data_IF_103680434591
#
_entry.id   IF_103680434591
#
_cell.length_a   1.000
_cell.length_b   1.000
_cell.length_c   1.000
_cell.angle_alpha   90.00
_cell.angle_beta   90.00
_cell.angle_gamma   90.00
#
_symmetry.space_group_name_H-M   'P 1'
#
loop_
_entity.id
_entity.type
_entity.pdbx_description
1 polymer ?
#
# COMPACT_ATOMS: atom_id res chain seq x y z
N UNK A 1 -8.53 -12.53 -36.34
CA UNK A 1 -8.05 -11.05 -35.39
C UNK A 1 -7.86 -11.58 -33.93
N UNK A 2 -6.80 -11.83 -33.29
CA UNK A 2 -6.09 -12.14 -31.93
C UNK A 2 -5.45 -11.22 -31.54
N UNK A 3 -6.02 -11.13 -29.92
CA UNK A 3 -5.36 -10.30 -29.02
C UNK A 3 -6.19 -10.25 -27.76
N UNK A 4 -6.44 -10.62 -26.75
CA UNK A 4 -5.40 -10.93 -25.83
C UNK A 4 -6.41 -11.48 -24.78
N UNK A 5 -5.97 -12.65 -23.80
CA UNK A 5 -7.26 -13.21 -22.86
C UNK A 5 -6.23 -12.10 -21.49
N UNK A 6 -6.93 -11.90 -20.75
CA UNK A 6 -7.27 -11.99 -18.79
C UNK A 6 -5.98 -10.76 -18.81
N UNK A 7 -6.87 -9.60 -17.67
CA UNK A 7 -6.16 -9.12 -16.26
C UNK A 7 -6.85 -10.69 -15.61
N UNK A 8 -6.17 -11.40 -14.71
CA UNK A 8 -7.16 -12.53 -13.44
C UNK A 8 -6.73 -11.37 -12.47
N UNK A 9 -8.46 -11.48 -12.51
CA UNK A 9 -8.36 -10.96 -10.84
C UNK A 9 -7.44 -11.86 -9.93
N UNK A 10 -6.92 -10.79 -8.92
CA UNK A 10 -6.07 -11.96 -7.47
C UNK A 10 -6.52 -11.30 -6.51
N UNK A 11 -7.00 -12.89 -5.56
CA UNK A 11 -7.26 -12.00 -4.04
C UNK A 11 -6.13 -11.82 -3.33
N UNK A 12 -6.19 -10.62 -2.86
CA UNK A 12 -5.48 -9.56 -2.22
C UNK A 12 -6.01 -9.77 -0.50
N UNK A 13 -5.28 -9.97 0.52
CA UNK A 13 -5.30 -9.17 1.93
C UNK A 13 -4.70 -7.74 1.90
N UNK A 14 -5.06 -7.14 2.49
CA UNK A 14 -4.09 -5.72 3.11
C UNK A 14 -4.46 -5.69 4.58
N UNK A 15 -3.24 -6.23 5.15
CA UNK A 15 -2.62 -5.99 6.40
C UNK A 15 -2.58 -4.48 6.91
N UNK A 16 -3.92 -4.33 7.69
CA UNK A 16 -3.04 -2.37 8.54
C UNK A 16 -3.57 -1.16 7.27
N UNK A 17 -4.96 -0.74 8.01
CA UNK A 17 -5.30 0.03 6.81
C UNK A 17 -4.84 1.61 7.49
N UNK A 18 -3.83 1.64 7.47
CA UNK A 18 -3.35 3.12 7.76
C UNK A 18 -3.52 4.10 6.44
N UNK A 19 -3.14 4.82 6.52
CA UNK A 19 -3.10 5.55 5.58
C UNK A 19 -2.65 5.22 4.02
N UNK A 20 -1.68 4.47 3.88
CA UNK A 20 -0.49 3.91 2.94
C UNK A 20 -1.43 3.02 2.78
N UNK A 21 -1.97 1.94 3.63
CA UNK A 21 -2.69 0.56 3.55
C UNK A 21 -3.78 0.83 3.05
N UNK A 22 -4.71 1.71 3.42
CA UNK A 22 -6.11 1.99 3.10
C UNK A 22 -6.34 2.43 1.30
N UNK A 23 -5.17 3.61 1.13
CA UNK A 23 -5.05 4.06 -0.02
C UNK A 23 -4.83 3.38 -1.00
N UNK A 24 -3.71 1.98 -1.25
CA UNK A 24 -3.21 1.04 -1.64
C UNK A 24 -4.63 0.12 -1.58
N UNK A 25 -5.37 -0.63 -0.56
CA UNK A 25 -6.43 -1.27 -0.70
C UNK A 25 -6.89 -0.54 -1.89
N UNK A 26 -7.83 0.89 -1.73
CA UNK A 26 -8.42 1.23 -2.27
C UNK A 26 -8.07 1.16 -3.83
N UNK A 27 -6.98 1.73 -4.17
CA UNK A 27 -6.61 1.74 -5.79
C UNK A 27 -6.65 0.03 -6.02
N UNK A 28 -5.80 -1.13 -5.55
CA UNK A 28 -6.28 -2.69 -5.58
C UNK A 28 -7.74 -2.72 -6.05
N UNK A 29 -8.71 -2.09 -5.32
CA UNK A 29 -9.84 -2.68 -5.52
C UNK A 29 -10.75 -2.01 -6.70
N UNK A 30 -10.15 -0.83 -7.17
CA UNK A 30 -10.39 0.12 -8.05
C UNK A 30 -9.65 -0.84 -9.00
N UNK A 31 -8.89 -1.09 -9.27
CA UNK A 31 -8.17 -2.03 -10.54
C UNK A 31 -9.22 -3.00 -10.53
N UNK A 32 -10.20 -3.40 -9.36
CA UNK A 32 -10.65 -4.84 -10.12
C UNK A 32 -10.12 -6.00 -9.10
N UNK A 33 -9.20 -6.08 -8.34
CA UNK A 33 -9.11 -7.31 -7.28
C UNK A 33 -10.09 -7.30 -6.59
N UNK A 34 -10.19 -8.52 -5.73
CA UNK A 34 -10.93 -8.91 -4.40
C UNK A 34 -9.82 -8.45 -3.03
N UNK A 35 -10.04 -7.45 -2.93
CA UNK A 35 -9.31 -7.07 -1.83
C UNK A 35 -9.91 -7.29 -0.16
N UNK A 36 -9.47 -7.69 0.46
CA UNK A 36 -9.70 -7.51 1.94
C UNK A 36 -9.49 -6.52 2.27
N UNK A 37 -9.43 -6.30 3.67
CA UNK A 37 -8.86 -5.46 5.09
C UNK A 37 -8.85 -6.31 6.24
N UNK A 38 -7.73 -6.43 6.69
CA UNK A 38 -7.48 -7.18 8.19
C UNK A 38 -7.00 -5.88 8.99
N UNK A 39 -7.74 -5.66 10.19
CA UNK A 39 -7.46 -3.98 11.26
C UNK A 39 -7.77 -4.21 12.04
N UNK A 40 -7.51 -3.73 13.55
CA UNK A 40 -7.95 -3.87 14.76
C UNK A 40 -8.72 -3.33 15.20
N UNK A 41 -9.58 -2.25 14.71
CA UNK A 41 -10.73 -1.61 15.21
C UNK A 41 -11.64 -1.13 13.66
N UNK A 42 -12.67 -1.61 13.39
CA UNK A 42 -13.51 -1.48 12.94
C UNK A 42 -14.24 -0.24 12.08
N UNK A 43 -14.03 -0.10 10.64
CA UNK A 43 -14.79 1.39 9.88
C UNK A 43 -15.97 0.60 9.24
N UNK A 44 -16.67 1.54 8.35
CA UNK A 44 -17.54 1.16 7.51
C UNK A 44 -17.08 1.19 6.07
N UNK A 45 -15.83 1.86 5.64
CA UNK A 45 -15.62 2.48 4.28
C UNK A 45 -14.32 3.04 4.36
N UNK A 46 -13.56 2.64 3.41
CA UNK A 46 -12.62 3.48 2.60
C UNK A 46 -12.69 4.87 2.08
N UNK A 47 -12.01 5.82 2.53
CA UNK A 47 -12.17 7.16 2.14
C UNK A 47 -10.76 7.65 1.99
N UNK A 48 -10.48 7.65 0.46
CA UNK A 48 -9.40 8.77 0.03
C UNK A 48 -9.79 10.26 -0.52
N UNK A 49 -9.15 10.89 -0.28
CA UNK A 49 -9.13 12.51 -0.38
C UNK A 49 -8.20 12.48 -1.01
N UNK A 50 -7.94 13.61 -2.36
CA UNK A 50 -6.61 13.50 -3.34
C UNK A 50 -6.26 14.85 -2.95
N UNK A 51 -5.20 15.05 -3.32
CA UNK A 51 -4.58 16.94 -3.04
C UNK A 51 -5.40 17.93 -3.64
N UNK A 52 -6.34 17.40 -4.44
CA UNK A 52 -7.29 18.61 -5.09
C UNK A 52 -8.78 18.62 -3.96
N UNK A 53 -8.42 17.88 -3.19
CA UNK A 53 -9.73 17.65 -1.76
C UNK A 53 -10.89 17.13 -2.30
N UNK A 54 -10.62 16.32 -3.80
CA UNK A 54 -11.63 15.16 -4.29
C UNK A 54 -11.73 13.85 -3.23
N UNK A 55 -13.10 13.43 -2.99
CA UNK A 55 -13.71 12.61 -1.73
C UNK A 55 -13.84 11.64 -2.60
N UNK A 56 -13.66 10.24 -2.82
CA UNK A 56 -13.67 8.83 -2.91
C UNK A 56 -13.45 7.67 -2.11
N UNK A 57 -14.57 7.24 -2.00
CA UNK A 57 -15.03 5.85 -1.35
C UNK A 57 -14.92 4.83 -1.86
N UNK A 58 -14.64 3.67 -1.30
CA UNK A 58 -15.60 2.12 -0.92
C UNK A 58 -15.81 1.20 -0.46
N UNK A 59 -16.79 0.68 -0.13
CA UNK A 59 -17.07 -0.80 0.48
C UNK A 59 -16.26 -1.48 0.15
N UNK A 60 -15.49 -2.43 1.24
CA UNK A 60 -14.37 -3.45 1.52
C UNK A 60 -14.69 -4.54 2.34
N UNK A 61 -14.60 -5.45 2.09
CA UNK A 61 -14.51 -6.77 3.65
C UNK A 61 -13.47 -6.17 4.27
N UNK A 62 -14.13 -5.98 6.02
CA UNK A 62 -12.68 -5.93 6.90
C UNK A 62 -13.14 -6.93 7.58
N UNK A 63 -11.64 -7.30 7.78
CA UNK A 63 -11.76 -8.17 8.75
C UNK A 63 -11.45 -7.69 10.29
N UNK A 64 -11.81 -8.01 11.47
CA UNK A 64 -11.12 -7.68 12.83
C UNK A 64 -10.42 -8.81 13.55
N UNK A 65 -10.89 -10.15 13.00
CA UNK A 65 -10.08 -11.24 13.82
C UNK A 65 -9.64 -11.90 12.46
N UNK A 66 -8.48 -12.61 13.36
CA UNK A 66 -7.24 -13.33 12.17
C UNK A 66 -7.88 -14.33 12.05
N UNK A 67 -9.01 -15.50 12.67
CA UNK A 67 -9.22 -16.04 12.28
C UNK A 67 -10.38 -16.56 11.36
N UNK A 68 -10.37 -15.25 10.78
CA UNK A 68 -11.52 -15.00 9.81
C UNK A 68 -11.00 -14.89 8.08
N UNK A 69 -9.57 -14.46 8.46
CA UNK A 69 -8.82 -14.30 6.92
C UNK A 69 -8.48 -15.67 6.36
N UNK A 70 -8.81 -15.68 5.18
CA UNK A 70 -8.52 -16.83 4.33
C UNK A 70 -7.15 -16.97 3.44
N UNK A 71 -6.50 -17.55 2.77
CA UNK A 71 -5.52 -18.29 2.08
C UNK A 71 -5.49 -17.06 0.55
N UNK A 72 -4.96 -16.04 0.84
CA UNK A 72 -4.18 -14.97 -0.47
C UNK A 72 -3.73 -14.87 -1.62
N UNK A 73 -3.81 -14.86 -2.59
CA UNK A 73 -2.92 -14.99 -3.67
C UNK A 73 -1.99 -14.02 -3.39
N UNK A 74 -1.53 -12.70 -3.06
CA UNK A 74 -1.10 -11.53 -2.83
C UNK A 74 -1.61 -10.87 -1.15
N UNK A 75 -0.27 -10.73 -0.38
CA UNK A 75 -0.72 -10.31 1.07
C UNK A 75 0.16 -9.05 0.97
N UNK A 76 0.05 -7.69 1.77
CA UNK A 76 0.44 -6.64 1.54
C UNK A 76 0.38 -6.46 2.97
N UNK A 77 1.39 -5.85 3.67
CA UNK A 77 1.71 -5.62 4.72
C UNK A 77 1.94 -4.40 5.06
N UNK A 78 1.04 -3.59 5.52
CA UNK A 78 1.27 -2.25 5.57
C UNK A 78 1.07 -1.32 7.24
N UNK A 79 1.35 -2.18 8.39
CA UNK A 79 1.51 -1.71 9.51
C UNK A 79 2.61 -1.48 9.90
N UNK A 80 2.89 -0.73 10.52
CA UNK A 80 3.89 0.37 11.17
C UNK A 80 5.14 -0.93 11.85
N UNK A 81 6.35 -1.00 11.29
CA UNK A 81 7.07 -1.78 11.50
C UNK A 81 7.54 -2.46 12.76
N UNK A 82 6.93 -1.66 13.97
CA UNK A 82 7.05 -2.38 14.85
C UNK A 82 5.85 -3.02 15.47
N UNK A 83 5.16 -3.03 14.69
CA UNK A 83 4.07 -3.86 14.93
C UNK A 83 3.61 -5.18 13.88
N UNK A 84 5.02 -5.61 13.42
CA UNK A 84 4.46 -6.61 12.50
C UNK A 84 4.59 -8.18 13.16
N UNK A 85 4.65 -8.26 14.87
CA UNK A 85 4.60 -9.35 15.43
C UNK A 85 2.77 -8.85 15.56
N UNK A 86 2.41 -8.20 16.15
CA UNK A 86 1.07 -7.99 16.36
C UNK A 86 -0.23 -8.71 14.63
N UNK A 87 0.74 -8.19 13.57
CA UNK A 87 0.52 -8.25 12.63
C UNK A 87 0.47 -10.37 11.72
N UNK A 88 1.05 -11.09 13.18
CA UNK A 88 1.85 -12.28 12.84
C UNK A 88 0.86 -13.31 12.77
N UNK A 89 -0.38 -13.56 13.37
CA UNK A 89 -1.56 -14.18 13.06
C UNK A 89 -2.14 -13.90 11.70
N UNK A 90 -2.20 -12.72 11.58
CA UNK A 90 -2.74 -12.69 9.51
C UNK A 90 -2.10 -12.94 8.79
N UNK A 91 -0.74 -12.53 8.89
CA UNK A 91 0.19 -13.43 8.05
C UNK A 91 0.35 -14.58 7.77
N UNK A 92 -0.12 -15.89 9.05
CA UNK A 92 0.14 -16.75 9.09
C UNK A 92 -0.87 -17.26 8.15
N UNK A 93 -2.46 -16.88 8.33
CA UNK A 93 -3.57 -17.69 8.22
C UNK A 93 -3.45 -16.62 6.58
N UNK A 94 -3.10 -15.73 6.28
CA UNK A 94 -3.30 -15.39 4.83
C UNK A 94 -2.42 -15.77 3.96
N UNK A 95 -1.07 -16.32 4.29
CA UNK A 95 -0.03 -17.09 3.83
C UNK A 95 -0.33 -18.51 3.95
N UNK A 96 -0.73 -18.90 2.07
CA UNK A 96 -0.59 -20.65 1.91
C UNK A 96 0.30 -21.46 0.76
N UNK A 97 -0.05 -22.64 0.48
CA UNK A 97 0.52 -22.83 -1.00
C UNK A 97 0.80 -22.35 -2.03
N UNK A 98 -0.52 -21.15 -2.26
CA UNK A 98 -0.77 -20.71 -3.54
C UNK A 98 -0.21 -19.29 -3.51
N UNK A 99 0.06 -18.74 -2.07
CA UNK A 99 0.23 -17.28 -1.83
C UNK A 99 1.77 -17.47 -2.56
N UNK A 100 1.77 -15.88 -3.33
CA UNK A 100 2.84 -15.43 -4.65
C UNK A 100 3.51 -14.78 -3.71
N UNK A 101 3.76 -14.21 -2.78
CA UNK A 101 4.25 -13.31 -1.77
C UNK A 101 3.47 -12.39 -1.50
N UNK A 102 4.37 -11.85 -0.27
CA UNK A 102 4.38 -10.69 1.06
C UNK A 102 4.80 -9.72 0.81
N UNK A 103 3.99 -8.59 0.31
CA UNK A 103 4.73 -7.11 -0.14
C UNK A 103 4.79 -6.47 0.88
N UNK A 104 5.99 -5.78 1.42
CA UNK A 104 6.15 -5.32 2.71
C UNK A 104 5.95 -4.19 2.36
N UNK A 105 5.63 -3.21 3.11
CA UNK A 105 5.46 -1.59 2.52
C UNK A 105 5.66 -1.08 3.68
N UNK A 106 6.16 -1.77 4.63
CA UNK A 106 7.28 -0.42 6.09
C UNK A 106 8.41 -0.22 5.48
N UNK A 107 8.79 1.01 6.16
CA UNK A 107 9.95 1.92 6.40
C UNK A 107 11.35 0.75 6.60
N UNK A 108 12.23 1.03 6.13
CA UNK A 108 13.96 -0.27 6.36
C UNK A 108 13.61 -0.72 5.71
N UNK A 109 14.92 -1.59 5.89
CA UNK A 109 16.01 -2.50 4.92
C UNK A 109 15.66 -4.25 5.97
N UNK A 110 15.34 -4.09 6.96
CA UNK A 110 15.07 -5.85 7.54
C UNK A 110 13.66 -5.98 7.20
N UNK A 111 13.21 -5.77 6.12
CA UNK A 111 11.76 -6.68 6.05
C UNK A 111 11.52 -8.36 5.99
N UNK A 112 13.44 -8.89 5.61
CA UNK A 112 12.94 -10.25 5.41
C UNK A 112 13.19 -10.86 6.75
N UNK A 113 14.23 -10.44 7.44
CA UNK A 113 14.32 -10.69 9.03
C UNK A 113 13.07 -10.57 9.83
N UNK A 114 12.21 -9.60 9.82
CA UNK A 114 11.01 -9.37 10.55
C UNK A 114 9.85 -10.17 10.03
N UNK A 115 9.58 -10.24 8.77
CA UNK A 115 8.72 -11.44 8.67
C UNK A 115 8.76 -12.33 8.23
N UNK A 116 10.21 -13.03 7.85
CA UNK A 116 10.35 -14.44 7.55
C UNK A 116 9.50 -15.40 8.13
N UNK A 117 9.62 -15.10 9.82
CA UNK A 117 9.20 -15.83 11.01
C UNK A 117 7.51 -16.63 10.61
N UNK A 118 6.74 -15.90 10.11
CA UNK A 118 5.25 -15.66 10.02
C UNK A 118 4.95 -16.07 9.07
N UNK A 119 5.86 -16.23 7.62
CA UNK A 119 5.60 -16.31 6.18
C UNK A 119 5.51 -17.58 5.69
N UNK A 120 6.60 -18.54 6.49
CA UNK A 120 7.09 -19.65 5.78
C UNK A 120 8.24 -19.43 4.50
N UNK A 121 8.24 -20.11 3.47
CA UNK A 121 8.49 -20.66 1.72
C UNK A 121 8.39 -19.05 1.40
N UNK A 122 7.41 -18.34 1.65
CA UNK A 122 6.28 -17.78 1.03
C UNK A 122 7.44 -15.86 0.72
N UNK A 123 7.84 -15.90 -0.64
CA UNK A 123 8.73 -14.92 -0.81
C UNK A 123 8.14 -13.49 -0.11
N UNK A 124 9.38 -12.69 1.07
CA UNK A 124 9.07 -11.64 0.96
C UNK A 124 9.65 -10.56 0.07
N UNK A 125 8.59 -9.59 -0.21
CA UNK A 125 8.97 -8.87 -1.31
C UNK A 125 8.99 -6.91 -0.44
N UNK A 126 10.06 -6.47 -0.42
CA UNK A 126 10.32 -5.10 0.05
C UNK A 126 9.79 -3.89 -0.85
N UNK A 127 8.90 -3.26 -0.62
CA UNK A 127 8.55 -2.29 -1.40
C UNK A 127 8.68 -0.92 -0.87
N UNK A 128 8.81 0.37 -1.26
CA UNK A 128 9.09 1.46 -1.55
C UNK A 128 8.06 2.28 -1.41
N UNK A 129 7.34 2.69 -0.47
CA UNK A 129 5.80 3.77 -0.57
C UNK A 129 6.56 5.24 -1.25
N UNK A 130 6.17 5.68 -2.36
CA UNK A 130 6.43 7.02 -2.69
C UNK A 130 5.29 8.07 -2.70
N UNK A 131 4.81 8.46 -1.26
CA UNK A 131 3.19 9.02 -1.24
C UNK A 131 3.06 9.62 0.25
N UNK A 132 3.15 11.07 0.36
CA UNK A 132 2.39 11.54 1.15
C UNK A 132 1.02 11.11 1.64
N UNK A 133 0.87 10.74 2.80
CA UNK A 133 -0.23 9.82 3.58
C UNK A 133 -0.25 10.72 4.72
N UNK A 134 -1.86 10.95 5.06
CA UNK A 134 -2.18 11.56 6.39
C UNK A 134 -3.66 10.81 7.21
N UNK A 135 -3.63 10.08 8.11
CA UNK A 135 -4.69 9.66 8.42
C UNK A 135 -5.80 10.50 9.07
N UNK A 136 -6.85 11.11 8.92
CA UNK A 136 -7.91 12.07 9.19
C UNK A 136 -8.64 11.39 10.22
N UNK A 137 -9.48 10.09 9.63
CA UNK A 137 -9.93 9.35 10.65
C UNK A 137 -9.99 7.40 10.41
N UNK A 138 -10.10 6.88 11.01
CA UNK A 138 -10.66 5.62 10.79
C UNK A 138 -11.04 5.23 9.53
N UNK A 139 -10.22 4.50 8.37
CA UNK A 139 -10.89 4.51 7.08
C UNK A 139 -10.68 5.44 6.11
N UNK A 140 -10.48 6.98 6.41
CA UNK A 140 -10.37 8.31 6.09
C UNK A 140 -9.08 8.69 5.74
N UNK A 141 -8.01 9.07 4.95
CA UNK A 141 -7.22 8.67 4.35
C UNK A 141 -6.34 10.63 3.69
N UNK A 142 -5.91 11.70 3.44
CA UNK A 142 -5.39 12.70 2.74
C UNK A 142 -4.66 11.98 1.98
N UNK A 143 -4.29 12.30 0.65
CA UNK A 143 -2.99 11.92 0.06
C UNK A 143 -2.64 12.94 -0.78
N UNK A 144 -1.22 13.44 -0.62
CA UNK A 144 -0.77 14.71 -1.13
C UNK A 144 0.34 14.20 -2.17
N UNK A 145 0.44 12.72 -2.83
CA UNK A 145 1.86 12.88 -3.74
C UNK A 145 1.22 10.90 -4.71
N UNK A 146 1.01 11.27 -5.86
CA UNK A 146 0.97 10.33 -6.50
C UNK A 146 1.66 8.80 -6.15
N UNK A 147 1.39 8.19 -5.95
CA UNK A 147 2.02 6.35 -5.40
C UNK A 147 3.04 5.99 -6.55
N UNK A 148 4.32 6.05 -6.83
CA UNK A 148 5.11 5.62 -7.50
C UNK A 148 5.57 4.32 -6.78
N UNK A 149 4.95 2.98 -6.48
CA UNK A 149 5.74 2.04 -6.00
C UNK A 149 6.50 1.10 -7.20
N UNK A 150 7.52 0.48 -7.11
CA UNK A 150 8.53 -0.35 -7.70
C UNK A 150 8.85 -1.14 -6.67
N UNK A 151 8.34 -2.43 -6.33
CA UNK A 151 9.37 -3.21 -5.91
C UNK A 151 10.45 -4.02 -6.76
N UNK A 152 11.24 -3.66 -6.63
CA UNK A 152 12.75 -4.32 -7.39
C UNK A 152 12.60 -6.02 -7.38
N UNK A 153 12.26 -6.21 -7.04
CA UNK A 153 12.53 -8.26 -7.16
C UNK A 153 10.84 -8.80 -7.54
N UNK A 154 10.06 -7.84 -7.60
CA UNK A 154 8.85 -8.46 -8.04
C UNK A 154 8.33 -8.82 -9.25
N UNK A 155 7.63 -9.99 -9.39
CA UNK A 155 7.70 -10.64 -10.74
C UNK A 155 6.38 -9.55 -11.49
N UNK A 156 6.71 -9.60 -13.16
CA UNK A 156 5.95 -8.77 -14.16
C UNK A 156 4.52 -9.21 -14.23
N UNK A 157 3.73 -9.92 -13.10
CA UNK A 157 2.34 -10.28 -12.65
C UNK A 157 1.66 -9.40 -12.07
N UNK A 158 1.99 -8.89 -10.95
CA UNK A 158 2.12 -7.61 -10.02
C UNK A 158 1.16 -6.90 -10.50
N UNK A 159 -0.21 -7.02 -9.79
CA UNK A 159 -0.99 -5.30 -9.83
C UNK A 159 -0.29 -4.04 -9.40
N UNK A 160 0.66 -3.78 -10.30
CA UNK A 160 0.92 -2.79 -9.45
C UNK A 160 0.16 -1.32 -9.68
N UNK A 161 -0.46 -0.26 -8.41
CA UNK A 161 -1.24 0.66 -8.97
C UNK A 161 0.23 2.01 -8.84
N UNK A 162 -0.21 2.05 -10.23
CA UNK A 162 0.46 3.12 -11.09
C UNK A 162 -0.47 3.86 -10.91
N UNK A 163 -0.23 5.08 -9.95
CA UNK A 163 -1.10 6.02 -10.09
C UNK A 163 -0.43 7.05 -10.96
N UNK A 164 -0.51 7.74 -12.11
CA UNK A 164 -0.02 8.22 -13.19
C UNK A 164 0.59 9.41 -12.85
N UNK A 165 2.10 9.49 -12.64
CA UNK A 165 2.79 10.82 -12.83
C UNK A 165 2.10 11.83 -13.74
N UNK A 166 1.23 12.59 -13.47
CA UNK A 166 1.30 13.90 -14.07
C UNK A 166 2.74 14.99 -13.42
N UNK A 167 4.35 15.20 -14.48
CA UNK A 167 4.95 15.35 -13.84
C UNK A 167 4.27 16.69 -13.41
N UNK A 168 4.40 16.93 -12.21
CA UNK A 168 4.84 18.59 -11.92
C UNK A 168 5.88 18.75 -11.91
N UNK A 169 6.30 19.27 -13.14
CA UNK A 169 7.67 20.79 -13.07
C UNK A 169 7.30 21.42 -12.15
N UNK A 170 8.02 21.16 -11.01
CA UNK A 170 8.05 21.84 -9.66
C UNK A 170 8.71 23.10 -9.90
N UNK A 171 8.86 23.90 -11.34
CA UNK A 171 9.44 25.37 -10.67
C UNK A 171 9.46 25.88 -9.79
N UNK A 172 10.59 25.58 -8.87
CA UNK A 172 11.08 26.18 -7.65
C UNK A 172 11.22 28.32 -7.85
N UNK A 173 11.13 28.39 -7.31
CA UNK A 173 10.80 30.27 -7.43
C UNK A 173 12.47 30.52 -6.66
N UNK A 174 13.20 30.84 -7.42
CA UNK A 174 14.61 30.92 -7.37
C UNK A 174 14.51 32.64 -6.47
N UNK A 175 14.22 32.22 -5.56
CA UNK A 175 14.67 33.60 -4.32
C UNK A 175 16.17 33.85 -4.21
N UNK A 176 16.26 34.84 -5.82
CA UNK A 176 17.32 35.27 -5.55
C UNK A 176 17.10 36.41 -4.55
N UNK A 177 18.14 36.20 -3.22
CA UNK A 177 18.54 37.35 -2.51
C UNK A 177 19.23 38.29 -2.67
N UNK A 178 19.38 40.11 -2.95
CA UNK A 178 20.21 40.37 -3.24
C UNK A 178 21.65 40.97 -2.54
N UNK A 179 22.67 40.35 -2.02
CA UNK A 179 23.63 40.39 -1.34
C UNK A 179 23.53 42.00 -1.42
N UNK A 180 23.53 43.30 -0.58
CA UNK A 180 24.16 43.98 -0.34
C UNK A 180 25.73 44.45 -0.14
N UNK A 181 27.04 44.33 -0.85
CA UNK A 181 27.61 44.60 -0.76
C UNK A 181 28.29 45.71 0.16
N UNK A 182 28.84 45.67 1.42
CA UNK A 182 29.55 46.22 1.73
C UNK A 182 30.44 47.12 1.66
N UNK A 183 30.41 48.66 1.31
CA UNK A 183 31.62 49.37 0.77
C UNK A 183 32.34 50.03 1.60
N UNK A 184 33.44 50.09 2.25
CA UNK A 184 34.29 51.26 3.06
C UNK A 184 33.89 52.54 2.41
#
# INVERSE_FOLDING_TARGET
MSSSPSSTQARIVVVGAGSIGGFVAFELARAGHDVTLCVRSPFERLVVIDEHGQRHERVLPILTDPADVAEADWVILATKAHQTEAAAQWLRNACGPSTQGVVVMQNGVEHEARVRPYVGAVPVLPCIVRCGAEAIAPGTSFITASLVSKCPAAPSRLPWVRCSQRRHSSSWPSTTSPRSRGRN
#
